data_IF_345653699372
#
_entry.id   IF_345653699372
#
_cell.length_a   1.000
_cell.length_b   1.000
_cell.length_c   1.000
_cell.angle_alpha   90.00
_cell.angle_beta   90.00
_cell.angle_gamma   90.00
#
_symmetry.space_group_name_H-M   'P 1'
#
loop_
_entity.id
_entity.type
_entity.pdbx_description
1 polymer ?
#
# COMPACT_ATOMS: atom_id res chain seq x y z
N UNK A 1 32.26 -18.14 -42.87
CA UNK A 1 30.65 -18.36 -42.28
C UNK A 1 30.27 -17.35 -41.19
N UNK A 2 30.12 -16.71 -41.18
CA UNK A 2 29.48 -15.99 -39.83
C UNK A 2 28.01 -16.28 -39.55
N UNK A 3 28.34 -16.80 -38.48
CA UNK A 3 27.13 -17.44 -37.53
C UNK A 3 26.89 -16.26 -36.84
N UNK A 4 25.93 -15.48 -37.48
CA UNK A 4 25.36 -13.86 -35.87
C UNK A 4 24.50 -14.85 -35.04
N UNK A 5 25.31 -14.24 -34.13
CA UNK A 5 24.64 -14.57 -32.73
C UNK A 5 22.96 -14.27 -33.16
N UNK A 6 22.11 -15.15 -33.27
CA UNK A 6 20.94 -14.87 -32.74
C UNK A 6 21.16 -14.14 -31.68
N UNK A 7 20.38 -12.83 -30.99
CA UNK A 7 19.82 -12.48 -29.74
C UNK A 7 18.91 -13.20 -29.20
N UNK A 8 19.73 -14.10 -28.47
CA UNK A 8 18.45 -15.10 -27.47
C UNK A 8 17.08 -14.58 -27.32
N UNK A 9 15.83 -14.82 -27.68
CA UNK A 9 14.48 -13.86 -27.67
C UNK A 9 14.52 -13.85 -26.28
N UNK A 10 14.21 -12.80 -25.25
CA UNK A 10 14.29 -13.22 -23.86
C UNK A 10 12.67 -12.30 -23.97
N UNK A 11 12.48 -12.93 -22.48
CA UNK A 11 10.72 -12.13 -21.91
C UNK A 11 11.27 -11.46 -21.08
N UNK A 12 10.62 -9.94 -21.46
CA UNK A 12 10.69 -8.61 -20.97
C UNK A 12 9.55 -8.69 -19.57
N UNK A 13 9.72 -8.58 -18.19
CA UNK A 13 9.19 -8.05 -17.69
C UNK A 13 9.61 -7.28 -16.98
N UNK A 14 8.74 -5.90 -16.64
CA UNK A 14 8.63 -4.85 -16.08
C UNK A 14 8.13 -4.56 -14.49
N UNK A 15 8.66 -3.50 -13.59
CA UNK A 15 8.16 -3.43 -12.35
C UNK A 15 8.18 -2.11 -11.96
N UNK A 16 6.94 -1.57 -11.37
CA UNK A 16 6.80 -0.26 -11.19
C UNK A 16 6.45 0.11 -9.83
N UNK A 17 7.35 0.73 -8.77
CA UNK A 17 6.81 0.75 -7.25
C UNK A 17 8.17 1.71 -6.74
N UNK A 18 7.31 2.08 -5.53
CA UNK A 18 8.61 3.18 -4.74
C UNK A 18 10.07 2.60 -4.54
N UNK A 19 11.01 2.88 -4.70
CA UNK A 19 12.19 2.83 -4.12
C UNK A 19 13.05 3.66 -3.53
N UNK A 20 12.48 4.25 -3.68
CA UNK A 20 12.37 6.21 -2.79
C UNK A 20 11.34 6.83 -2.40
N UNK A 21 11.23 7.90 -1.73
CA UNK A 21 10.18 8.57 -0.40
C UNK A 21 9.33 7.73 0.45
N UNK A 22 8.37 7.97 0.60
CA UNK A 22 7.85 7.74 2.07
C UNK A 22 7.27 5.91 2.19
N UNK A 23 7.50 5.46 1.15
CA UNK A 23 6.90 4.26 0.86
C UNK A 23 7.96 3.35 0.23
N UNK A 24 9.13 3.47 0.68
CA UNK A 24 10.13 3.16 -0.49
C UNK A 24 10.54 1.64 0.38
N UNK A 25 10.33 1.12 1.64
CA UNK A 25 10.02 -0.07 1.67
C UNK A 25 9.10 -0.97 1.18
N UNK A 26 8.50 -0.62 0.34
CA UNK A 26 7.40 -1.84 -0.04
C UNK A 26 7.80 -1.76 -1.78
N UNK A 27 8.04 -0.95 -2.21
CA UNK A 27 8.67 -1.13 -3.64
C UNK A 27 9.97 -1.31 -3.14
N UNK A 28 10.98 -1.24 -2.50
CA UNK A 28 12.13 -2.25 -2.58
C UNK A 28 12.08 -3.61 -2.10
N UNK A 29 10.49 -3.82 -1.26
CA UNK A 29 10.67 -5.21 -1.27
C UNK A 29 9.75 -6.11 -2.49
N UNK A 30 9.14 -5.23 -3.04
CA UNK A 30 8.48 -6.12 -4.22
C UNK A 30 9.77 -6.04 -5.39
N UNK A 31 10.46 -4.91 -5.47
CA UNK A 31 11.66 -5.27 -7.04
C UNK A 31 12.62 -6.50 -6.22
N UNK A 32 13.08 -6.30 -5.05
CA UNK A 32 13.76 -7.68 -4.49
C UNK A 32 13.02 -9.05 -4.83
N UNK A 33 11.57 -9.00 -4.56
CA UNK A 33 10.89 -10.53 -4.11
C UNK A 33 10.96 -10.84 -5.89
N UNK A 34 10.54 -9.79 -6.67
CA UNK A 34 10.51 -9.91 -8.15
C UNK A 34 11.91 -10.36 -9.16
N UNK A 35 12.51 -9.66 -8.45
CA UNK A 35 14.41 -10.77 -9.23
C UNK A 35 14.76 -11.73 -8.09
N UNK A 36 13.99 -12.10 -7.30
CA UNK A 36 14.17 -13.66 -6.34
C UNK A 36 13.37 -14.04 -7.55
N UNK A 37 12.70 -14.44 -8.00
CA UNK A 37 11.91 -15.13 -8.73
C UNK A 37 12.15 -15.36 -9.76
N UNK A 38 12.62 -14.02 -10.50
CA UNK A 38 13.34 -14.46 -12.06
C UNK A 38 14.31 -15.06 -11.78
N UNK A 39 15.33 -14.86 -11.03
CA UNK A 39 16.66 -15.41 -10.73
C UNK A 39 16.19 -16.86 -10.91
N UNK A 40 15.51 -17.46 -9.88
CA UNK A 40 15.15 -18.59 -9.83
C UNK A 40 14.86 -19.45 -11.22
N UNK A 41 13.27 -18.96 -11.89
CA UNK A 41 13.44 -19.22 -13.15
C UNK A 41 14.23 -19.08 -14.28
N UNK A 42 15.47 -18.38 -14.02
CA UNK A 42 16.09 -18.27 -15.05
C UNK A 42 17.15 -19.05 -14.60
N UNK A 43 17.73 -19.69 -13.54
CA UNK A 43 18.49 -20.64 -12.81
C UNK A 43 17.97 -22.19 -13.44
N UNK A 44 16.75 -22.09 -13.20
CA UNK A 44 15.90 -23.23 -13.65
C UNK A 44 15.69 -23.72 -15.52
N UNK A 45 16.40 -22.56 -16.00
CA UNK A 45 16.00 -22.59 -17.68
C UNK A 45 14.90 -21.53 -18.59
N UNK A 46 14.61 -20.88 -17.89
CA UNK A 46 13.97 -20.20 -17.88
C UNK A 46 12.14 -20.35 -18.07
N UNK A 47 11.60 -19.54 -18.79
CA UNK A 47 10.15 -20.31 -19.55
C UNK A 47 9.66 -20.75 -20.93
N UNK A 48 9.80 -21.58 -21.31
CA UNK A 48 9.78 -22.42 -22.17
C UNK A 48 10.82 -22.46 -23.12
N UNK A 49 12.42 -21.97 -22.12
CA UNK A 49 13.51 -21.72 -22.73
C UNK A 49 13.87 -20.39 -23.47
N UNK A 50 13.01 -19.63 -22.75
CA UNK A 50 13.48 -18.20 -22.90
C UNK A 50 13.80 -17.67 -21.48
N UNK A 51 14.87 -17.24 -21.31
CA UNK A 51 15.28 -15.91 -20.36
C UNK A 51 14.24 -14.83 -19.89
N UNK A 52 13.98 -14.49 -18.85
CA UNK A 52 13.24 -13.36 -18.81
C UNK A 52 14.35 -12.13 -18.01
N UNK A 53 14.31 -11.03 -19.05
CA UNK A 53 14.99 -9.75 -18.31
C UNK A 53 14.05 -8.86 -17.84
N UNK A 54 14.10 -8.49 -16.34
CA UNK A 54 13.63 -7.43 -15.60
C UNK A 54 14.35 -6.32 -15.78
N UNK A 55 13.55 -5.23 -15.66
CA UNK A 55 13.61 -3.90 -15.66
C UNK A 55 12.74 -3.11 -14.78
N UNK A 56 12.99 -2.71 -13.34
CA UNK A 56 12.08 -2.13 -12.52
C UNK A 56 12.39 -0.39 -12.33
N UNK A 57 11.47 0.56 -12.44
CA UNK A 57 11.33 1.99 -12.16
C UNK A 57 10.45 2.65 -11.15
N UNK A 58 11.34 3.62 -10.46
CA UNK A 58 10.83 4.04 -9.28
C UNK A 58 9.75 5.06 -9.37
N UNK A 59 8.69 4.46 -9.19
CA UNK A 59 7.68 5.99 -8.62
C UNK A 59 7.32 6.85 -8.01
N UNK A 60 7.90 6.44 -6.76
CA UNK A 60 8.13 7.33 -6.02
C UNK A 60 6.56 7.60 -4.91
N UNK A 61 6.00 6.47 -5.33
CA UNK A 61 4.14 6.22 -5.05
C UNK A 61 3.62 7.58 -5.63
N UNK A 62 3.97 8.12 -6.76
CA UNK A 62 3.12 9.39 -7.32
C UNK A 62 3.05 8.84 -8.57
N UNK A 63 1.27 9.09 -9.13
CA UNK A 63 0.84 9.02 -9.96
C UNK A 63 1.14 9.38 -11.69
N UNK A 64 1.72 10.43 -11.54
CA UNK A 64 2.48 11.07 -12.90
C UNK A 64 3.85 10.38 -13.49
N UNK A 65 4.68 10.22 -12.16
CA UNK A 65 5.55 9.41 -12.43
C UNK A 65 5.51 7.62 -12.66
N UNK A 66 4.54 7.27 -11.82
CA UNK A 66 4.32 5.58 -12.00
C UNK A 66 3.54 5.84 -13.96
N UNK A 67 2.61 6.76 -14.39
CA UNK A 67 2.80 6.50 -15.79
C UNK A 67 3.92 7.02 -16.84
N UNK A 68 4.75 7.62 -16.16
CA UNK A 68 6.08 7.63 -16.72
C UNK A 68 7.11 6.35 -16.89
N UNK A 69 7.09 5.91 -15.53
CA UNK A 69 7.85 4.57 -15.63
C UNK A 69 7.21 3.55 -16.48
N UNK A 70 6.03 3.63 -16.39
CA UNK A 70 5.06 2.70 -17.26
C UNK A 70 6.11 2.91 -18.82
N UNK A 71 5.56 4.39 -19.43
CA UNK A 71 5.95 5.06 -21.02
C UNK A 71 7.19 3.79 -21.31
N UNK A 72 8.52 4.51 -19.97
CA UNK A 72 9.82 4.07 -20.08
C UNK A 72 10.16 2.38 -20.04
N UNK A 73 9.28 2.04 -19.38
CA UNK A 73 8.87 0.11 -19.47
C UNK A 73 8.62 -0.14 -21.08
N UNK A 74 7.95 0.50 -21.06
CA UNK A 74 6.87 0.22 -22.83
C UNK A 74 7.64 0.22 -24.07
N UNK A 75 8.59 1.96 -23.71
CA UNK A 75 9.51 1.83 -24.88
C UNK A 75 10.83 0.78 -25.04
N UNK A 76 10.91 0.38 -23.63
CA UNK A 76 12.34 -0.58 -23.74
C UNK A 76 11.62 -1.98 -24.05
N UNK A 77 10.60 -2.30 -24.20
CA UNK A 77 9.81 -3.58 -25.09
C UNK A 77 9.02 -4.13 -23.64
N UNK A 78 8.98 -4.26 -22.95
CA UNK A 78 8.52 -4.45 -21.89
C UNK A 78 6.87 -5.85 -22.24
N UNK A 79 7.00 -6.90 -22.11
CA UNK A 79 5.68 -8.05 -22.40
C UNK A 79 4.51 -7.74 -20.99
N UNK A 80 5.27 -7.32 -20.40
CA UNK A 80 4.15 -7.77 -19.21
C UNK A 80 4.71 -6.86 -17.75
N UNK A 81 3.70 -6.60 -16.83
CA UNK A 81 3.77 -5.32 -15.94
C UNK A 81 4.00 -6.16 -14.71
N UNK A 82 4.64 -6.16 -13.85
CA UNK A 82 4.12 -6.19 -12.36
C UNK A 82 4.38 -5.35 -11.06
N UNK A 83 3.37 -4.29 -11.23
CA UNK A 83 2.93 -3.06 -10.60
C UNK A 83 1.73 -2.76 -10.65
N UNK A 84 1.87 -1.66 -10.11
CA UNK A 84 2.54 -0.82 -9.30
C UNK A 84 2.38 -1.40 -8.20
N UNK A 85 3.19 -0.68 -7.24
CA UNK A 85 3.13 -1.47 -5.88
C UNK A 85 2.39 -0.64 -4.96
N UNK A 86 1.44 0.90 -4.93
CA UNK A 86 0.79 1.50 -4.31
C UNK A 86 -0.40 1.68 -5.19
N UNK A 87 -1.18 2.20 -4.14
CA UNK A 87 -3.17 1.95 -5.34
C UNK A 87 -3.07 2.85 -5.79
N UNK A 88 -2.99 4.48 -5.44
CA UNK A 88 -2.95 5.67 -6.33
C UNK A 88 -2.30 5.15 -7.35
N UNK A 89 -1.01 5.13 -7.61
CA UNK A 89 0.02 5.30 -8.48
C UNK A 89 -0.66 3.95 -9.90
N UNK A 90 -1.48 2.71 -8.90
CA UNK A 90 -1.93 1.81 -9.73
C UNK A 90 -3.15 1.86 -10.83
N UNK A 91 -3.92 2.71 -9.85
CA UNK A 91 -5.12 3.06 -10.82
C UNK A 91 -4.66 3.95 -11.77
N UNK A 92 -4.03 5.01 -12.15
CA UNK A 92 -3.50 5.83 -13.03
C UNK A 92 -2.85 4.85 -13.96
N UNK A 93 -2.07 3.73 -13.74
CA UNK A 93 -1.44 2.62 -14.66
C UNK A 93 -1.99 2.11 -15.19
N UNK A 94 -3.11 1.58 -14.96
CA UNK A 94 -4.25 0.57 -15.37
C UNK A 94 -4.77 1.10 -16.26
N UNK A 95 -4.71 2.62 -16.77
CA UNK A 95 -5.83 3.08 -17.71
C UNK A 95 -4.77 2.80 -18.79
N UNK A 96 -3.25 2.87 -18.82
CA UNK A 96 -2.52 2.59 -19.44
C UNK A 96 -2.56 1.53 -20.25
N UNK A 97 -2.27 0.81 -19.39
CA UNK A 97 -2.36 -1.04 -19.70
C UNK A 97 -3.28 -1.25 -19.86
N UNK A 98 -4.62 -1.05 -19.85
CA UNK A 98 -5.92 -1.53 -20.85
C UNK A 98 -5.80 -0.81 -22.08
N UNK A 99 -6.07 0.27 -22.43
CA UNK A 99 -5.58 1.31 -23.65
C UNK A 99 -4.14 0.24 -24.51
N UNK A 100 -3.70 -0.21 -23.85
CA UNK A 100 -2.20 -1.05 -24.70
C UNK A 100 -3.16 -2.89 -24.48
N UNK A 101 -4.12 -3.39 -24.20
CA UNK A 101 -3.91 -5.00 -23.78
C UNK A 101 -2.57 -5.26 -23.65
N UNK A 102 -2.16 -4.35 -22.20
CA UNK A 102 -1.15 -5.12 -21.38
C UNK A 102 -1.17 -6.11 -20.29
N UNK A 103 -1.06 -7.38 -19.91
CA UNK A 103 -0.99 -7.43 -19.19
C UNK A 103 -0.37 -7.13 -17.84
N UNK A 104 -1.04 -6.73 -16.70
CA UNK A 104 -0.83 -6.30 -15.18
C UNK A 104 -0.73 -7.21 -14.10
N UNK A 105 0.12 -7.57 -13.12
CA UNK A 105 -0.40 -8.11 -12.18
C UNK A 105 0.19 -6.83 -11.06
N UNK A 106 -0.60 -6.53 -9.97
CA UNK A 106 -0.03 -5.67 -9.11
C UNK A 106 -0.11 -6.75 -7.95
N UNK A 107 1.42 -6.86 -6.90
CA UNK A 107 1.55 -7.47 -5.93
C UNK A 107 0.42 -6.69 -4.60
N UNK A 108 0.32 -5.81 -4.53
CA UNK A 108 0.24 -5.38 -3.30
C UNK A 108 -1.09 -4.00 -2.93
N UNK A 109 -1.33 -3.26 -4.54
CA UNK A 109 -2.21 -2.46 -5.04
C UNK A 109 -3.22 -3.01 -4.23
N UNK A 110 -4.24 -2.55 -3.41
CA UNK A 110 -5.28 -3.26 -2.68
C UNK A 110 -6.85 -2.54 -3.29
N UNK A 111 -6.95 -1.00 -3.49
CA UNK A 111 -7.53 -0.49 -4.25
C UNK A 111 -8.40 -1.52 -5.34
N UNK A 112 -9.76 -1.43 -5.09
CA UNK A 112 -10.71 -1.94 -6.01
C UNK A 112 -10.39 -1.57 -7.58
N UNK A 113 -10.29 -0.69 -7.86
CA UNK A 113 -9.91 0.28 -9.24
C UNK A 113 -8.71 -0.54 -9.59
N UNK A 114 -7.85 -0.56 -8.68
CA UNK A 114 -6.34 -1.17 -9.34
C UNK A 114 -6.35 -2.44 -10.69
N UNK A 115 -7.81 -3.04 -10.22
CA UNK A 115 -8.24 -4.25 -11.27
C UNK A 115 -9.44 -4.50 -11.59
N UNK A 116 -10.01 -2.82 -12.30
CA UNK A 116 -11.31 -2.83 -12.64
C UNK A 116 -11.12 -3.43 -13.96
N UNK A 117 -9.86 -3.88 -14.44
CA UNK A 117 -10.00 -4.20 -16.20
C UNK A 117 -10.03 -5.67 -16.38
N UNK A 118 -9.91 -6.16 -17.20
CA UNK A 118 -9.62 -7.31 -17.59
C UNK A 118 -8.46 -8.17 -18.01
N UNK A 119 -7.60 -7.24 -17.86
CA UNK A 119 -6.30 -7.20 -18.12
C UNK A 119 -5.20 -7.22 -17.10
N UNK A 120 -6.07 -6.89 -15.63
CA UNK A 120 -5.59 -6.86 -14.76
C UNK A 120 -5.37 -7.68 -13.16
N UNK A 121 -4.96 -8.21 -12.41
CA UNK A 121 -4.77 -9.48 -11.61
C UNK A 121 -3.93 -8.17 -10.43
N UNK A 122 -4.46 -9.17 -9.71
CA UNK A 122 -3.73 -8.82 -7.85
C UNK A 122 -3.36 -9.56 -6.90
N UNK A 123 -2.74 -9.96 -6.24
CA UNK A 123 -2.27 -10.85 -5.01
C UNK A 123 -2.37 -10.93 -3.95
N UNK A 124 -2.80 -9.46 -3.59
CA UNK A 124 -3.09 -8.58 -2.40
C UNK A 124 -4.64 -9.22 -1.92
N UNK A 125 -4.94 -9.13 -0.69
CA UNK A 125 -6.26 -8.44 -0.69
C UNK A 125 -6.96 -6.91 -0.70
N UNK A 126 -8.37 -6.85 -0.70
CA UNK A 126 -8.88 -5.39 -1.05
C UNK A 126 -8.85 -4.93 0.18
N UNK A 127 -9.08 -3.17 -0.11
CA UNK A 127 -9.42 -2.17 0.73
C UNK A 127 -10.65 -2.43 1.28
N UNK A 128 -11.98 -3.27 0.62
CA UNK A 128 -13.36 -3.75 1.44
C UNK A 128 -12.78 -4.46 2.79
N UNK A 129 -11.84 -5.61 2.39
CA UNK A 129 -11.55 -6.74 3.20
C UNK A 129 -10.94 -5.73 4.50
N UNK A 130 -10.13 -4.98 4.22
CA UNK A 130 -9.45 -4.43 5.45
C UNK A 130 -10.14 -3.77 5.97
N UNK A 131 -11.12 -2.60 5.70
CA UNK A 131 -12.36 -2.24 6.39
C UNK A 131 -12.93 -2.65 6.91
N UNK A 132 -13.60 -3.55 6.47
CA UNK A 132 -14.94 -4.76 6.95
C UNK A 132 -14.34 -5.47 8.12
N UNK A 133 -12.95 -6.28 8.06
CA UNK A 133 -12.46 -6.88 8.82
C UNK A 133 -11.55 -6.33 9.89
N UNK A 134 -11.18 -5.11 9.97
CA UNK A 134 -11.29 -4.02 10.93
C UNK A 134 -11.86 -3.91 12.09
N UNK A 135 -13.09 -3.31 11.31
CA UNK A 135 -14.32 -3.17 12.50
C UNK A 135 -14.93 -4.46 13.08
N UNK A 136 -14.73 -5.23 12.05
CA UNK A 136 -15.50 -6.71 12.74
C UNK A 136 -14.50 -7.79 13.92
N UNK A 137 -13.52 -7.50 14.38
CA UNK A 137 -12.39 -7.30 14.69
C UNK A 137 -12.36 -6.34 15.98
N UNK A 138 -12.67 -5.44 16.04
CA UNK A 138 -12.35 -4.23 16.71
C UNK A 138 -13.98 -4.14 17.93
N UNK A 139 -15.14 -4.52 17.39
CA UNK A 139 -16.50 -5.28 17.53
C UNK A 139 -16.26 -6.44 18.43
N UNK A 140 -15.96 -7.20 17.85
CA UNK A 140 -15.76 -8.88 18.25
C UNK A 140 -14.84 -8.81 19.98
N UNK A 141 -13.68 -7.88 19.64
CA UNK A 141 -13.05 -7.76 20.83
C UNK A 141 -13.11 -6.90 21.63
N UNK A 142 -14.01 -6.17 21.14
CA UNK A 142 -14.53 -5.06 22.55
C UNK A 142 -13.52 -4.00 22.87
N UNK A 143 -12.63 -3.98 21.56
CA UNK A 143 -11.41 -2.97 21.97
C UNK A 143 -11.84 -1.32 22.37
N UNK A 144 -12.82 -1.16 21.76
CA UNK A 144 -12.57 0.35 22.13
C UNK A 144 -14.67 0.42 22.34
N UNK A 145 -14.81 1.90 22.75
CA UNK A 145 -16.10 2.27 23.38
C UNK A 145 -16.56 3.72 22.45
N UNK A 146 -15.31 4.42 21.76
CA UNK A 146 -15.90 5.66 21.39
C UNK A 146 -14.76 5.76 20.10
N UNK A 147 -14.49 5.50 18.92
CA UNK A 147 -13.75 5.48 17.93
C UNK A 147 -13.42 6.84 17.16
N UNK A 148 -12.10 7.13 16.96
CA UNK A 148 -12.00 8.41 16.21
C UNK A 148 -11.19 8.13 14.44
N UNK A 149 -11.51 8.42 13.99
CA UNK A 149 -10.48 7.87 12.89
C UNK A 149 -9.94 9.15 12.03
N UNK A 150 -8.83 8.88 11.29
CA UNK A 150 -7.76 9.56 10.71
C UNK A 150 -7.28 9.11 9.57
N UNK A 151 -7.46 9.88 8.47
CA UNK A 151 -7.32 9.02 7.22
C UNK A 151 -6.58 10.33 6.26
N UNK A 152 -6.22 9.66 4.62
CA UNK A 152 -5.92 10.73 3.92
C UNK A 152 -7.29 10.55 2.54
N UNK A 153 -7.40 11.88 2.56
CA UNK A 153 -9.10 11.69 1.40
C UNK A 153 -8.54 11.92 0.30
N UNK A 154 -6.88 11.75 -0.02
CA UNK A 154 -6.25 12.19 -1.56
C UNK A 154 -5.71 10.68 -1.85
N UNK A 155 -5.80 9.66 -0.78
CA UNK A 155 -5.21 8.49 -1.47
C UNK A 155 -6.85 7.54 -1.32
N UNK A 156 -6.81 6.98 -2.54
CA UNK A 156 -7.90 6.08 -2.80
C UNK A 156 -7.49 4.58 -2.13
N UNK A 157 -6.48 4.36 -1.71
CA UNK A 157 -6.17 3.12 -0.54
C UNK A 157 -6.48 3.68 0.49
N UNK A 158 -6.19 4.84 1.62
CA UNK A 158 -6.98 5.18 2.69
C UNK A 158 -8.56 5.52 2.67
N UNK A 159 -8.70 6.21 2.05
CA UNK A 159 -10.53 6.59 1.65
C UNK A 159 -11.38 5.26 1.29
N UNK A 160 -10.29 4.48 0.61
CA UNK A 160 -11.39 3.08 0.47
C UNK A 160 -11.24 2.23 1.97
N UNK A 161 -10.32 2.35 2.29
CA UNK A 161 -10.38 1.39 3.54
C UNK A 161 -11.46 2.23 4.53
N UNK A 162 -10.90 3.72 4.69
CA UNK A 162 -12.07 4.64 5.35
C UNK A 162 -13.70 4.50 5.08
N UNK A 163 -14.29 4.43 4.29
CA UNK A 163 -15.20 4.24 3.48
C UNK A 163 -16.22 2.94 4.05
N UNK A 164 -15.15 1.70 4.10
CA UNK A 164 -16.05 0.23 4.43
C UNK A 164 -15.68 0.16 5.73
N UNK A 165 -14.78 0.64 6.71
CA UNK A 165 -14.95 0.60 7.86
C UNK A 165 -15.73 1.13 8.41
N UNK A 166 -15.92 2.27 8.54
CA UNK A 166 -17.54 3.47 8.90
C UNK A 166 -18.82 2.59 8.24
N UNK A 167 -18.76 1.68 7.18
CA UNK A 167 -19.98 1.39 6.88
C UNK A 167 -20.48 0.00 7.96
N UNK A 168 -18.75 -0.44 7.85
CA UNK A 168 -19.03 -1.99 8.74
C UNK A 168 -19.10 -1.80 10.34
N UNK A 169 -18.57 -0.55 10.68
CA UNK A 169 -18.66 -0.33 12.35
C UNK A 169 -19.92 0.36 12.25
N UNK A 170 -20.92 0.53 11.28
CA UNK A 170 -21.93 0.98 11.47
C UNK A 170 -23.04 -0.17 11.78
N UNK A 171 -22.62 -1.26 10.82
CA UNK A 171 -23.20 -2.59 10.75
C UNK A 171 -23.27 -3.21 12.14
N UNK A 172 -22.03 -2.84 13.17
CA UNK A 172 -21.24 -3.83 14.33
C UNK A 172 -22.25 -2.84 15.30
N UNK A 173 -22.96 -1.47 14.89
CA UNK A 173 -23.09 -1.11 15.86
C UNK A 173 -22.23 0.11 17.09
N UNK A 174 -20.55 -0.22 16.28
CA UNK A 174 -19.13 1.09 16.65
C UNK A 174 -19.76 2.14 16.79
N UNK A 175 -19.35 3.01 17.83
CA UNK A 175 -19.46 4.56 18.03
C UNK A 175 -18.27 5.03 17.45
N UNK A 176 -18.32 5.68 16.04
CA UNK A 176 -17.43 6.63 15.61
C UNK A 176 -17.98 7.75 16.12
N UNK A 177 -16.99 8.66 17.00
CA UNK A 177 -17.41 9.96 17.46
C UNK A 177 -16.75 11.17 16.86
N UNK A 178 -15.87 10.76 15.68
CA UNK A 178 -14.76 11.92 15.16
C UNK A 178 -14.10 11.14 14.50
N UNK A 179 -14.12 11.93 12.60
CA UNK A 179 -13.55 11.82 11.90
C UNK A 179 -13.26 12.77 11.50
N UNK A 180 -11.71 12.74 10.80
CA UNK A 180 -10.82 13.87 10.52
C UNK A 180 -9.98 13.26 9.45
N UNK A 181 -9.74 14.36 7.92
CA UNK A 181 -9.30 14.00 7.03
C UNK A 181 -7.72 14.77 7.01
N UNK A 182 -6.78 14.08 6.02
CA UNK A 182 -5.67 15.00 5.94
C UNK A 182 -4.98 14.89 4.02
N UNK A 183 -4.45 15.39 3.84
CA UNK A 183 -4.09 15.55 1.94
C UNK A 183 -2.52 15.12 1.73
N UNK A 184 -2.39 14.44 0.46
CA UNK A 184 -1.32 15.01 0.44
C UNK A 184 -0.09 15.82 0.88
N UNK A 185 -0.73 17.23 0.78
CA UNK A 185 0.26 18.92 1.69
C UNK A 185 0.04 18.64 2.79
N UNK A 186 -0.25 18.28 3.19
CA UNK A 186 -0.71 18.40 4.58
C UNK A 186 -0.83 17.01 5.91
N UNK A 187 0.63 16.49 5.69
CA UNK A 187 1.09 15.24 6.27
C UNK A 187 2.09 14.98 7.03
N UNK A 188 2.46 16.60 7.55
CA UNK A 188 3.83 16.77 8.72
C UNK A 188 2.71 17.14 9.93
N UNK A 189 1.61 17.81 10.14
CA UNK A 189 1.12 17.87 11.19
C UNK A 189 0.01 17.23 11.55
N UNK A 190 -0.29 16.53 12.35
CA UNK A 190 -2.12 16.30 13.10
C UNK A 190 -2.51 16.37 14.29
N UNK A 191 -2.07 17.39 14.65
CA UNK A 191 -2.69 18.47 15.47
C UNK A 191 -4.13 18.54 16.02
N UNK A 192 -4.50 19.21 14.85
CA UNK A 192 -6.22 19.64 14.41
C UNK A 192 -6.84 18.32 14.91
N UNK A 193 -6.38 17.08 14.03
CA UNK A 193 -7.02 16.00 13.68
C UNK A 193 -6.96 14.92 15.23
N UNK A 194 -6.12 15.39 15.61
CA UNK A 194 -5.92 14.32 17.13
C UNK A 194 -6.08 15.05 18.46
N UNK A 195 -6.49 16.47 18.03
CA UNK A 195 -7.61 17.56 18.79
C UNK A 195 -8.65 16.96 18.99
N UNK A 196 -9.27 17.23 17.93
CA UNK A 196 -10.40 16.30 17.63
C UNK A 196 -10.90 15.49 18.45
N UNK A 197 -10.31 14.32 18.06
CA UNK A 197 -10.23 13.28 18.55
C UNK A 197 -10.33 12.97 20.30
N UNK A 198 -9.27 13.51 20.39
CA UNK A 198 -9.12 13.61 22.10
C UNK A 198 -10.43 14.49 22.58
N UNK A 199 -10.98 15.48 21.71
CA UNK A 199 -12.25 16.47 22.30
C UNK A 199 -13.48 15.81 22.52
N UNK A 200 -13.70 14.84 21.49
CA UNK A 200 -14.75 13.77 21.57
C UNK A 200 -14.83 12.60 22.33
N UNK A 201 -13.78 12.19 23.25
CA UNK A 201 -13.34 11.08 23.93
C UNK A 201 -12.98 10.28 23.04
N UNK A 202 -12.56 10.38 21.97
CA UNK A 202 -12.11 9.03 21.31
C UNK A 202 -11.12 7.61 22.50
N UNK A 203 -10.98 6.93 22.16
CA UNK A 203 -10.30 5.42 23.23
C UNK A 203 -10.21 4.90 22.37
N UNK A 204 -10.15 4.73 21.04
CA UNK A 204 -9.20 3.99 19.56
C UNK A 204 -9.15 4.86 18.40
N UNK A 205 -7.99 5.05 18.17
CA UNK A 205 -8.21 5.72 16.80
C UNK A 205 -7.70 4.40 15.95
N UNK A 206 -8.93 4.82 14.42
CA UNK A 206 -8.32 3.74 13.15
C UNK A 206 -7.86 4.66 12.35
N UNK A 207 -6.64 4.10 12.09
CA UNK A 207 -5.43 5.11 10.90
C UNK A 207 -5.40 4.15 9.59
N UNK A 208 -6.08 4.16 8.63
CA UNK A 208 -6.15 3.20 7.74
C UNK A 208 -5.20 4.27 6.71
N UNK A 209 -4.20 4.67 6.96
CA UNK A 209 -2.52 5.13 6.28
C UNK A 209 -0.98 4.39 6.46
N UNK A 210 -0.84 4.86 5.87
CA UNK A 210 1.10 4.26 5.77
C UNK A 210 2.07 4.90 7.15
N UNK A 211 3.16 3.86 7.03
CA UNK A 211 3.58 3.72 8.26
C UNK A 211 4.60 5.48 8.27
N UNK A 212 5.01 6.12 7.87
CA UNK A 212 5.63 7.54 7.78
C UNK A 212 4.53 8.27 8.69
N UNK A 213 3.11 8.53 8.00
CA UNK A 213 2.34 9.75 8.66
C UNK A 213 1.73 8.97 10.39
N UNK A 214 1.53 8.02 10.20
CA UNK A 214 1.19 6.87 11.44
C UNK A 214 2.43 6.91 12.58
N UNK A 215 3.58 7.27 12.03
CA UNK A 215 4.39 7.58 13.05
C UNK A 215 4.48 8.92 13.52
N UNK A 216 4.31 9.97 12.71
CA UNK A 216 4.21 11.38 13.47
C UNK A 216 2.67 11.54 14.05
N UNK A 217 1.75 10.54 13.53
CA UNK A 217 0.74 10.48 15.01
C UNK A 217 0.89 10.37 16.02
N UNK A 218 1.53 9.07 16.44
CA UNK A 218 1.84 8.65 17.52
C UNK A 218 2.63 9.14 18.42
N UNK A 219 4.20 9.99 17.53
CA UNK A 219 4.88 11.20 18.42
C UNK A 219 3.48 12.24 18.84
N UNK A 220 2.73 12.89 17.72
CA UNK A 220 2.11 13.85 18.55
C UNK A 220 1.21 13.83 19.22
N UNK A 221 0.73 12.50 19.07
CA UNK A 221 -0.33 12.23 20.36
C UNK A 221 -0.01 11.92 21.52
N UNK A 222 1.39 11.39 21.75
CA UNK A 222 2.63 11.24 22.86
C UNK A 222 2.66 12.98 23.51
N UNK A 223 3.50 13.58 22.40
CA UNK A 223 3.11 14.94 23.08
C UNK A 223 2.21 15.36 23.79
N UNK A 224 0.64 15.37 22.92
CA UNK A 224 -0.21 16.14 24.01
C UNK A 224 -0.78 15.62 24.94
N UNK A 225 0.02 14.25 25.39
CA UNK A 225 -0.62 13.14 26.70
C UNK A 225 -2.62 12.66 25.84
N UNK A 226 -1.89 12.68 24.90
CA UNK A 226 -3.23 11.60 24.52
C UNK A 226 -3.16 10.22 24.23
N UNK A 227 -3.52 9.07 24.63
CA UNK A 227 -2.79 7.60 24.66
C UNK A 227 -4.12 6.64 24.52
N UNK A 228 -4.57 6.86 23.12
CA UNK A 228 -5.62 6.09 22.63
C UNK A 228 -5.02 5.12 22.34
N UNK A 229 -6.18 3.67 22.14
CA UNK A 229 -5.12 2.40 21.17
C UNK A 229 -4.96 2.86 19.65
N UNK A 230 -4.50 2.81 18.95
CA UNK A 230 -4.33 2.96 17.73
C UNK A 230 -4.02 1.39 17.36
N UNK A 231 -4.96 1.71 16.16
CA UNK A 231 -5.44 0.54 14.97
C UNK A 231 -4.85 0.69 13.28
N UNK A 232 -4.05 0.15 12.78
CA UNK A 232 -3.67 0.38 11.34
C UNK A 232 -4.36 -0.46 10.53
N UNK A 233 -3.65 -0.64 9.51
CA UNK A 233 -3.72 -1.87 8.52
C UNK A 233 -2.39 -1.78 8.22
N UNK A 234 -2.55 -2.73 6.99
CA UNK A 234 -1.32 -3.05 6.19
C UNK A 234 -0.02 -1.81 6.25
N UNK A 235 -0.97 -0.61 5.48
CA UNK A 235 -0.07 0.21 5.47
C UNK A 235 1.13 0.79 6.17
N UNK A 236 0.52 0.00 7.62
CA UNK A 236 0.77 0.78 8.75
C UNK A 236 2.40 -0.11 9.13
N UNK A 237 2.54 -1.19 8.11
CA UNK A 237 3.85 -1.95 8.76
C UNK A 237 5.00 -1.54 8.13
N UNK A 238 5.99 -1.67 8.98
CA UNK A 238 6.94 -0.95 8.43
C UNK A 238 7.32 0.26 9.35
N UNK A 239 6.49 0.81 10.11
CA UNK A 239 6.70 1.69 10.74
C UNK A 239 7.91 1.83 11.98
N UNK A 240 8.43 0.79 12.47
CA UNK A 240 9.27 0.53 13.47
C UNK A 240 10.80 0.49 12.74
N UNK A 241 10.62 0.82 11.35
CA UNK A 241 11.93 0.82 10.23
C UNK A 241 12.22 1.95 9.82
N UNK A 242 11.01 3.34 10.75
CA UNK A 242 10.94 4.74 10.50
C UNK A 242 12.48 5.71 11.08
N UNK A 243 13.17 6.42 10.72
CA UNK A 243 14.76 6.78 10.77
C UNK A 243 13.68 8.05 12.28
N UNK A 244 14.27 7.73 13.19
CA UNK A 244 14.26 8.66 14.51
C UNK A 244 12.95 8.22 14.89
N UNK A 245 12.24 7.15 15.01
CA UNK A 245 10.95 7.08 15.73
C UNK A 245 11.44 5.99 16.65
N UNK A 246 10.60 6.29 18.27
CA UNK A 246 10.63 5.76 18.96
C UNK A 246 9.98 4.61 19.25
N UNK A 247 10.16 3.37 18.89
CA UNK A 247 9.80 2.27 19.14
C UNK A 247 8.69 1.71 20.13
N UNK A 248 8.99 2.24 21.26
CA UNK A 248 8.21 2.19 22.57
C UNK A 248 6.63 2.79 22.39
N UNK A 249 6.65 4.11 21.58
CA UNK A 249 5.22 4.53 20.75
C UNK A 249 4.28 3.19 20.38
N UNK A 250 5.20 2.33 19.45
CA UNK A 250 4.02 1.52 19.05
C UNK A 250 4.02 0.04 19.54
N UNK A 251 4.14 0.06 20.95
CA UNK A 251 3.57 -0.78 22.24
C UNK A 251 2.24 -1.00 22.27
N UNK A 252 1.67 -1.91 21.96
CA UNK A 252 0.13 -2.20 21.75
C UNK A 252 -0.47 -1.64 20.94
N UNK A 253 0.46 -1.20 19.70
CA UNK A 253 -0.11 -0.69 18.47
C UNK A 253 -0.78 -2.01 18.09
N UNK A 254 -1.92 -2.23 17.49
CA UNK A 254 -3.05 -3.15 16.43
C UNK A 254 -2.43 -2.98 14.89
N UNK A 255 -2.30 -3.82 13.90
CA UNK A 255 -2.39 -3.63 12.71
C UNK A 255 -3.19 -4.67 12.06
N UNK A 256 -4.17 -4.66 11.20
CA UNK A 256 -4.12 -6.00 9.96
C UNK A 256 -2.99 -5.71 9.30
N UNK A 257 -2.79 -6.88 8.82
CA UNK A 257 -1.21 -7.02 7.90
C UNK A 257 -1.84 -8.61 7.03
N UNK A 258 -1.44 -9.18 5.67
CA UNK A 258 -1.65 -10.09 5.07
C UNK A 258 -1.01 -11.24 5.62
N UNK A 259 -0.15 -10.78 5.95
CA UNK A 259 1.04 -12.42 6.42
C UNK A 259 2.00 -11.23 7.84
N UNK A 260 2.07 -12.30 8.95
CA UNK A 260 2.96 -12.13 9.73
C UNK A 260 3.86 -13.31 9.71
N UNK A 261 5.49 -13.30 9.75
CA UNK A 261 6.42 -14.65 9.90
C UNK A 261 6.14 -15.42 11.13
N UNK A 262 5.58 -15.23 12.06
CA UNK A 262 4.51 -16.15 12.98
C UNK A 262 3.51 -16.34 13.55
N UNK A 263 2.44 -16.17 12.63
CA UNK A 263 1.29 -16.79 12.28
C UNK A 263 1.72 -18.01 11.75
#
# INVERSE_FOLDING_TARGET
SDKGSADADTFKIGGIGPTTGDAAIYGTAVQNGIQLAIDEINEAGGINGYQIEFKFEDDQSDSEKSVNAYNTLKDWGMQMLVGTTTSTPCTAVVEETHADNMFQLTPSATAVESIQYDNAFRMCFSDPNQGSASADYIAENKLATKIGIIYDSSDVYSSGIEEKFEAEAKTQGLNIVSKAAFTADSKTDFGTQLQKAKDAGADLLFLPIYYQEASIILKQADTMGYKPKFFGVDGMDGILTVENFDTKLAEDVMLLTPFAADA
#
